data_IF_613119997613
#
_entry.id   IF_613119997613
#
_cell.length_a   1.000
_cell.length_b   1.000
_cell.length_c   1.000
_cell.angle_alpha   90.00
_cell.angle_beta   90.00
_cell.angle_gamma   90.00
#
_symmetry.space_group_name_H-M   'P 1'
#
loop_
_entity.id
_entity.type
_entity.pdbx_description
1 polymer ?
#
# COMPACT_ATOMS: atom_id res chain seq x y z
N UNK A 1 50.01 -63.13 21.86
CA UNK A 1 49.04 -62.42 20.33
C UNK A 1 48.49 -61.00 20.67
N UNK A 2 48.64 -60.51 19.36
CA UNK A 2 48.43 -59.16 19.27
C UNK A 2 47.46 -58.81 19.46
N UNK A 3 47.00 -57.07 19.84
CA UNK A 3 46.26 -56.36 19.39
C UNK A 3 46.50 -54.95 19.80
N UNK A 4 47.34 -54.14 18.29
CA UNK A 4 47.38 -52.93 18.42
C UNK A 4 46.19 -52.26 17.80
N UNK A 5 45.36 -51.59 18.53
CA UNK A 5 44.14 -50.67 17.45
C UNK A 5 44.59 -48.81 18.59
N UNK A 6 45.41 -48.43 18.12
CA UNK A 6 45.72 -47.05 17.92
C UNK A 6 43.61 -46.51 17.49
N UNK A 7 43.15 -45.86 18.06
CA UNK A 7 42.52 -44.46 17.20
C UNK A 7 42.71 -43.66 17.63
N UNK A 8 43.56 -42.97 16.14
CA UNK A 8 43.86 -42.17 16.19
C UNK A 8 42.76 -41.05 15.85
N UNK A 9 42.69 -40.38 17.10
CA UNK A 9 41.57 -38.95 16.80
C UNK A 9 42.30 -38.01 16.48
N UNK A 10 42.41 -37.54 15.69
CA UNK A 10 42.47 -36.61 14.81
C UNK A 10 41.61 -35.43 14.20
N UNK A 11 40.69 -34.61 14.97
CA UNK A 11 40.33 -34.14 14.53
C UNK A 11 40.82 -32.98 14.29
N UNK A 12 41.21 -32.59 12.80
CA UNK A 12 41.91 -31.66 11.80
C UNK A 12 41.17 -30.52 11.99
N UNK A 13 42.60 -29.62 12.04
CA UNK A 13 41.99 -27.95 12.62
C UNK A 13 40.58 -27.59 11.53
N UNK A 14 41.18 -27.89 10.49
CA UNK A 14 40.34 -27.77 8.79
C UNK A 14 39.02 -28.21 9.05
N UNK A 15 38.42 -29.33 9.83
CA UNK A 15 37.10 -29.26 9.97
C UNK A 15 36.07 -28.07 10.74
N UNK A 16 37.14 -27.91 12.03
CA UNK A 16 36.57 -27.15 12.50
C UNK A 16 36.28 -25.51 12.10
N UNK A 17 37.10 -25.03 10.87
CA UNK A 17 36.82 -23.73 10.56
C UNK A 17 36.22 -24.13 9.54
N UNK A 18 36.06 -25.37 9.12
CA UNK A 18 35.01 -25.48 7.78
C UNK A 18 33.57 -25.06 8.18
N UNK A 19 32.87 -25.33 9.63
CA UNK A 19 31.75 -25.85 10.27
C UNK A 19 31.70 -24.36 10.87
N UNK A 20 32.71 -23.65 11.23
CA UNK A 20 32.76 -21.88 11.72
C UNK A 20 31.94 -21.66 10.37
N UNK A 21 32.97 -21.68 9.49
CA UNK A 21 32.59 -20.64 8.40
C UNK A 21 30.99 -20.47 7.84
N UNK A 22 31.00 -21.96 7.95
CA UNK A 22 29.16 -22.19 7.32
C UNK A 22 28.32 -21.54 8.15
N UNK A 23 28.91 -21.95 9.67
CA UNK A 23 27.76 -21.21 10.56
C UNK A 23 27.53 -19.53 10.14
N UNK A 24 28.56 -18.95 10.06
CA UNK A 24 28.77 -17.33 9.71
C UNK A 24 28.25 -17.07 8.45
N UNK A 25 28.04 -17.88 7.88
CA UNK A 25 27.16 -17.31 6.00
C UNK A 25 25.83 -17.78 6.57
N UNK A 26 25.25 -18.73 7.52
CA UNK A 26 24.13 -19.32 7.76
C UNK A 26 23.09 -18.05 8.38
N UNK A 27 24.03 -17.55 9.58
CA UNK A 27 23.94 -16.47 10.26
C UNK A 27 23.86 -15.10 9.84
N UNK A 28 24.73 -15.20 8.20
CA UNK A 28 24.89 -13.41 7.67
C UNK A 28 23.25 -13.18 6.68
N UNK A 29 23.22 -14.78 6.46
CA UNK A 29 22.00 -14.65 5.02
C UNK A 29 20.33 -14.65 6.40
N UNK A 30 20.73 -14.48 7.23
CA UNK A 30 19.62 -14.66 8.77
C UNK A 30 19.72 -13.13 9.03
N UNK A 31 20.06 -12.11 8.38
CA UNK A 31 19.98 -11.02 9.60
C UNK A 31 18.86 -10.34 8.99
N UNK A 32 18.25 -9.98 10.04
CA UNK A 32 16.98 -9.41 10.26
C UNK A 32 17.14 -7.96 9.21
N UNK A 33 16.50 -7.70 8.12
CA UNK A 33 16.52 -6.09 7.81
C UNK A 33 15.65 -5.54 8.73
N UNK A 34 16.46 -5.16 9.71
CA UNK A 34 15.23 -3.85 10.66
C UNK A 34 14.53 -3.05 9.79
N UNK A 35 13.33 -3.12 9.66
CA UNK A 35 12.69 -2.27 9.10
C UNK A 35 12.89 -0.55 9.73
N UNK A 36 13.62 -0.38 8.97
CA UNK A 36 13.77 1.31 9.49
C UNK A 36 12.58 1.99 10.09
N UNK A 37 12.44 2.47 11.02
CA UNK A 37 10.76 3.26 11.57
C UNK A 37 10.78 4.48 10.77
N UNK A 38 9.52 4.84 10.33
CA UNK A 38 9.09 5.68 9.11
C UNK A 38 9.55 6.84 10.17
N UNK A 39 9.64 7.99 9.74
CA UNK A 39 10.11 9.47 10.13
C UNK A 39 8.62 9.39 10.93
N UNK A 40 8.77 10.71 11.80
CA UNK A 40 7.73 10.83 12.51
C UNK A 40 6.83 11.92 11.51
N UNK A 41 5.72 11.39 11.58
CA UNK A 41 4.86 12.21 10.17
C UNK A 41 4.44 13.81 10.91
N UNK A 42 4.94 14.85 10.64
CA UNK A 42 4.46 15.87 10.73
C UNK A 42 2.92 15.75 10.29
N UNK A 43 1.76 16.39 10.88
CA UNK A 43 0.36 16.43 10.79
C UNK A 43 0.25 17.04 9.50
N UNK A 44 -0.16 16.38 8.59
CA UNK A 44 -0.38 17.42 7.03
C UNK A 44 -1.65 18.34 7.45
N UNK A 45 -1.46 19.35 6.99
CA UNK A 45 -2.66 20.75 7.51
C UNK A 45 -3.58 20.40 6.16
N UNK A 46 -4.48 20.86 6.27
CA UNK A 46 -5.84 20.71 5.08
C UNK A 46 -5.47 20.98 4.14
N UNK A 47 -4.69 22.12 3.98
CA UNK A 47 -4.16 22.75 2.26
C UNK A 47 -3.50 21.94 2.25
N UNK A 48 -2.62 21.12 2.49
CA UNK A 48 -1.72 20.06 1.81
C UNK A 48 -2.51 18.74 1.75
N UNK A 49 -3.32 18.71 2.27
CA UNK A 49 -4.29 17.50 2.24
C UNK A 49 -4.76 17.89 0.60
N UNK A 50 -5.26 18.95 0.85
CA UNK A 50 -6.58 19.23 -0.68
C UNK A 50 -5.18 19.55 -1.65
N UNK A 51 -4.14 19.93 -2.26
CA UNK A 51 -3.21 19.52 -2.85
C UNK A 51 -2.86 18.44 -3.23
N UNK A 52 -2.49 17.73 -2.37
CA UNK A 52 -2.14 16.06 -2.36
C UNK A 52 -3.23 15.15 -3.63
N UNK A 53 -4.48 15.77 -2.28
CA UNK A 53 -5.94 15.00 -3.35
C UNK A 53 -6.06 15.55 -4.99
N UNK A 54 -5.81 16.39 -4.72
CA UNK A 54 -6.03 17.89 -6.69
C UNK A 54 -4.74 16.57 -7.31
N UNK A 55 -3.52 16.39 -6.90
CA UNK A 55 -2.26 15.47 -7.40
C UNK A 55 -2.95 14.50 -8.23
N UNK A 56 -3.65 13.56 -6.65
CA UNK A 56 -4.24 12.20 -7.53
C UNK A 56 -4.94 12.25 -8.30
N UNK A 57 -6.60 13.24 -7.96
CA UNK A 57 -7.29 13.58 -9.47
C UNK A 57 -7.05 13.78 -10.67
N UNK A 58 -5.95 14.78 -10.26
CA UNK A 58 -5.33 15.02 -11.93
C UNK A 58 -4.69 13.61 -12.59
N UNK A 59 -4.20 12.88 -11.94
CA UNK A 59 -3.47 11.56 -12.70
C UNK A 59 -4.68 10.66 -12.79
N UNK A 60 -6.23 10.31 -11.71
CA UNK A 60 -7.19 9.86 -12.14
C UNK A 60 -7.79 10.46 -12.92
N UNK A 61 -8.07 11.18 -13.43
CA UNK A 61 -8.76 12.15 -14.56
C UNK A 61 -7.91 12.18 -15.66
N UNK A 62 -6.69 12.29 -15.76
CA UNK A 62 -5.36 11.60 -16.94
C UNK A 62 -5.90 10.14 -17.35
N UNK A 63 -5.92 9.14 -16.55
CA UNK A 63 -6.12 7.97 -17.40
C UNK A 63 -7.39 7.35 -16.81
N UNK A 64 -8.21 8.35 -16.71
CA UNK A 64 -9.70 7.98 -16.97
C UNK A 64 -9.76 7.98 -18.89
N UNK A 65 -10.31 6.56 -19.02
CA UNK A 65 -11.25 6.26 -20.25
C UNK A 65 -11.90 7.13 -20.32
N UNK A 66 -11.40 8.02 -21.99
CA UNK A 66 -12.91 8.79 -22.84
C UNK A 66 -12.87 8.00 -23.92
N UNK A 67 -14.57 7.53 -23.51
CA UNK A 67 -15.19 7.11 -24.87
C UNK A 67 -15.34 7.73 -26.71
N UNK A 68 -14.85 6.86 -27.28
CA UNK A 68 -14.73 7.68 -28.65
C UNK A 68 -16.17 8.09 -28.83
N UNK A 69 -17.23 7.03 -28.89
CA UNK A 69 -18.65 7.53 -28.58
C UNK A 69 -18.90 9.00 -28.16
N UNK A 70 -17.91 9.56 -27.45
CA UNK A 70 -18.45 11.05 -26.75
C UNK A 70 -18.34 12.03 -27.66
N UNK A 71 -18.92 12.93 -28.07
CA UNK A 71 -18.47 13.81 -29.37
C UNK A 71 -18.22 14.91 -28.94
N UNK A 72 -17.96 15.37 -27.82
CA UNK A 72 -16.83 15.83 -27.39
C UNK A 72 -15.59 15.87 -26.48
N UNK A 73 -14.54 16.82 -26.88
CA UNK A 73 -13.12 16.37 -26.34
C UNK A 73 -13.22 16.40 -24.82
N UNK A 74 -12.49 15.34 -24.34
CA UNK A 74 -12.28 15.23 -22.65
C UNK A 74 -12.16 16.54 -22.27
N UNK A 75 -13.34 16.69 -20.91
CA UNK A 75 -12.66 18.38 -20.47
C UNK A 75 -11.75 18.24 -19.89
N UNK A 76 -11.30 19.38 -19.10
CA UNK A 76 -10.18 19.62 -18.30
C UNK A 76 -10.80 19.25 -16.66
N UNK A 77 -10.29 18.69 -15.81
CA UNK A 77 -10.50 18.29 -14.65
C UNK A 77 -10.99 19.56 -13.74
N UNK A 78 -10.47 20.60 -13.94
CA UNK A 78 -10.82 22.05 -13.33
C UNK A 78 -12.48 22.18 -13.74
N UNK A 79 -12.52 21.92 -14.74
CA UNK A 79 -14.43 22.23 -15.12
C UNK A 79 -14.96 20.67 -14.16
N UNK A 80 -14.90 19.42 -14.41
CA UNK A 80 -15.60 19.04 -13.64
C UNK A 80 -15.48 18.40 -12.32
N UNK A 81 -14.34 18.75 -11.64
CA UNK A 81 -14.04 18.86 -10.27
C UNK A 81 -13.11 20.11 -9.86
N UNK A 82 -13.71 21.37 -9.86
CA UNK A 82 -13.29 22.20 -8.88
C UNK A 82 -12.31 22.93 -7.61
N UNK A 83 -12.11 22.96 -7.52
CA UNK A 83 -11.19 22.85 -6.18
C UNK A 83 -12.20 23.10 -4.91
N UNK A 84 -13.10 23.81 -5.06
CA UNK A 84 -14.22 23.47 -4.10
C UNK A 84 -14.62 22.01 -3.76
N UNK A 85 -14.91 21.65 -4.71
CA UNK A 85 -15.52 20.31 -4.96
C UNK A 85 -14.43 19.58 -4.22
N UNK A 86 -13.18 19.61 -4.38
CA UNK A 86 -12.11 18.56 -3.79
C UNK A 86 -11.56 18.73 -2.21
N UNK A 87 -11.68 20.27 -2.14
CA UNK A 87 -11.57 20.43 -0.30
C UNK A 87 -12.86 19.70 0.35
N UNK A 88 -14.17 19.81 -0.20
CA UNK A 88 -15.16 19.44 0.15
C UNK A 88 -15.26 17.58 0.39
N UNK A 89 -14.09 17.11 -0.47
CA UNK A 89 -13.86 15.81 -0.23
C UNK A 89 -13.25 15.57 0.81
N UNK A 90 -11.95 16.30 0.94
CA UNK A 90 -11.39 16.32 1.95
C UNK A 90 -12.05 16.07 3.48
N UNK A 91 -12.22 17.22 3.37
CA UNK A 91 -13.23 17.41 4.34
C UNK A 91 -14.12 16.01 4.86
N UNK A 92 -14.89 16.06 4.14
CA UNK A 92 -15.50 14.34 4.56
C UNK A 92 -14.84 13.65 4.49
N UNK A 93 -13.74 13.20 3.79
CA UNK A 93 -12.34 11.83 4.50
C UNK A 93 -12.16 12.52 5.90
N UNK A 94 -11.98 13.30 6.21
CA UNK A 94 -11.50 13.96 7.85
C UNK A 94 -12.27 13.44 8.83
N UNK A 95 -13.91 13.88 8.16
CA UNK A 95 -15.01 13.72 9.29
C UNK A 95 -15.32 12.09 8.76
N UNK A 96 -15.61 10.69 8.51
CA UNK A 96 -15.21 10.10 8.41
C UNK A 96 -13.97 9.28 9.26
N UNK A 97 -12.81 9.90 8.81
CA UNK A 97 -11.89 9.16 9.73
C UNK A 97 -11.97 9.60 11.25
N UNK A 98 -12.25 10.70 11.47
CA UNK A 98 -12.43 11.04 12.65
C UNK A 98 -13.36 10.17 13.39
N UNK A 99 -14.87 10.45 12.75
CA UNK A 99 -15.59 8.72 13.09
C UNK A 99 -15.78 7.90 13.00
N UNK A 100 -14.91 7.14 12.69
CA UNK A 100 -14.33 5.87 13.03
C UNK A 100 -13.26 5.52 14.00
N UNK A 101 -12.46 6.89 14.10
CA UNK A 101 -11.52 6.95 15.82
C UNK A 101 -12.76 7.53 16.85
N UNK A 102 -13.98 7.87 16.95
CA UNK A 102 -15.03 8.21 18.12
C UNK A 102 -15.58 6.33 18.49
N UNK A 103 -15.95 5.97 17.19
CA UNK A 103 -16.86 4.93 17.15
C UNK A 103 -15.91 3.50 17.40
N UNK A 104 -14.99 3.33 16.70
CA UNK A 104 -14.22 2.32 16.94
C UNK A 104 -12.54 2.22 17.94
N UNK A 105 -12.76 3.20 18.31
CA UNK A 105 -11.61 3.63 19.58
C UNK A 105 -10.17 3.17 19.11
N UNK A 106 -10.34 3.34 17.70
CA UNK A 106 -8.80 3.01 17.10
C UNK A 106 -8.55 3.86 16.39
N UNK A 107 -7.81 4.55 16.05
CA UNK A 107 -7.18 5.91 15.01
C UNK A 107 -6.75 4.83 13.39
N UNK A 108 -7.47 5.29 12.32
CA UNK A 108 -6.71 4.79 11.26
C UNK A 108 -5.25 5.59 11.16
N UNK A 109 -4.01 4.37 10.90
CA UNK A 109 -2.97 4.67 10.76
C UNK A 109 -2.13 4.70 9.52
N UNK A 110 -1.11 5.27 9.06
CA UNK A 110 -0.31 4.42 7.76
C UNK A 110 -0.23 3.38 7.27
N UNK A 111 0.51 3.13 8.55
CA UNK A 111 0.77 1.30 8.58
C UNK A 111 -0.73 0.44 8.41
N UNK A 112 -1.41 0.54 8.98
CA UNK A 112 -2.95 -0.57 8.52
C UNK A 112 -3.62 -0.04 7.70
N UNK A 113 -3.02 1.74 6.66
CA UNK A 113 -3.64 1.22 4.96
C UNK A 113 -2.28 0.74 4.34
N UNK A 114 -1.41 0.61 4.41
CA UNK A 114 -0.24 -0.31 3.69
C UNK A 114 -0.47 -1.65 3.85
N UNK A 115 -1.09 -2.19 4.84
CA UNK A 115 -1.27 -3.24 5.30
C UNK A 115 -2.87 -4.01 4.29
N UNK A 116 -3.79 -3.24 4.49
CA UNK A 116 -4.57 -3.62 3.81
C UNK A 116 -4.79 -3.61 2.37
N UNK A 117 -3.50 -2.27 2.09
CA UNK A 117 -3.23 -2.19 0.58
C UNK A 117 -2.51 -3.77 0.09
N UNK A 118 -1.76 -3.94 0.51
CA UNK A 118 -0.96 -5.15 0.56
C UNK A 118 -1.71 -6.22 0.70
N UNK A 119 -2.58 -6.49 1.58
CA UNK A 119 -3.84 -7.64 1.68
C UNK A 119 -4.67 -7.57 0.56
N UNK A 120 -5.19 -6.49 -0.06
CA UNK A 120 -6.21 -6.61 -1.08
C UNK A 120 -5.37 -6.92 -2.27
N UNK A 121 -3.76 -6.30 -2.61
CA UNK A 121 -2.94 -6.86 -3.58
C UNK A 121 -2.15 -8.58 -3.60
N UNK A 122 -2.58 -9.02 -2.36
CA UNK A 122 -1.93 -10.19 -2.48
C UNK A 122 -3.85 -10.96 -2.01
N UNK A 123 -4.80 -10.49 -2.67
CA UNK A 123 -6.15 -11.19 -2.29
C UNK A 123 -6.30 -11.74 -3.69
N UNK A 124 -7.05 -12.58 -4.05
CA UNK A 124 -8.03 -13.01 -4.87
C UNK A 124 -8.52 -11.70 -5.85
N UNK A 125 -8.83 -11.12 -5.09
CA UNK A 125 -9.68 -9.26 -5.75
C UNK A 125 -8.07 -8.61 -6.33
N UNK A 126 -6.93 -8.79 -5.76
CA UNK A 126 -5.96 -7.95 -6.17
C UNK A 126 -5.21 -8.38 -7.56
N UNK A 127 -5.44 -10.19 -7.89
CA UNK A 127 -4.43 -10.55 -9.04
C UNK A 127 -6.15 -10.84 -9.91
N UNK A 128 -7.11 -10.05 -10.10
CA UNK A 128 -7.82 -9.90 -11.68
C UNK A 128 -6.93 -9.37 -12.53
N UNK A 129 -7.10 -10.03 -13.83
CA UNK A 129 -6.40 -8.94 -14.78
C UNK A 129 -7.66 -7.89 -15.12
N UNK A 130 -7.06 -7.16 -15.86
CA UNK A 130 -7.29 -5.46 -16.23
C UNK A 130 -9.04 -5.76 -16.79
N UNK A 131 -8.84 -6.72 -17.74
CA UNK A 131 -10.32 -7.40 -18.26
C UNK A 131 -11.64 -7.39 -17.45
N UNK A 132 -11.06 -7.97 -16.33
CA UNK A 132 -11.93 -8.18 -15.80
C UNK A 132 -12.91 -7.21 -14.62
N UNK A 133 -11.92 -5.53 -14.57
CA UNK A 133 -12.37 -4.26 -13.78
C UNK A 133 -12.66 -3.65 -14.00
N UNK A 134 -13.66 -3.72 -15.06
CA UNK A 134 -14.77 -2.94 -15.48
C UNK A 134 -16.09 -2.19 -14.53
N UNK A 135 -16.15 -2.96 -13.69
CA UNK A 135 -16.96 -2.69 -12.28
C UNK A 135 -16.26 -1.64 -11.89
N UNK A 136 -15.19 -1.22 -11.98
CA UNK A 136 -14.44 0.30 -11.47
C UNK A 136 -14.80 1.43 -12.05
N UNK A 137 -14.96 1.50 -13.28
CA UNK A 137 -14.77 2.51 -14.16
C UNK A 137 -16.05 3.12 -15.09
N UNK A 138 -17.05 2.45 -15.39
CA UNK A 138 -17.76 2.80 -15.24
C UNK A 138 -19.14 3.49 -14.69
N UNK A 139 -19.07 4.91 -14.67
CA UNK A 139 -19.95 6.06 -14.43
C UNK A 139 -20.04 7.29 -14.75
N UNK A 140 -20.84 7.10 -15.97
CA UNK A 140 -21.15 8.80 -16.76
C UNK A 140 -22.06 9.46 -16.37
N UNK A 141 -21.12 10.71 -15.69
CA UNK A 141 -21.87 12.12 -15.46
C UNK A 141 -23.23 11.75 -14.80
N UNK A 142 -23.45 11.88 -13.13
CA UNK A 142 -24.26 12.38 -12.59
C UNK A 142 -24.61 11.67 -11.21
N UNK A 143 -24.54 12.12 -10.47
CA UNK A 143 -25.35 11.13 -9.08
C UNK A 143 -24.12 10.24 -8.30
N UNK A 144 -23.96 11.01 -7.19
CA UNK A 144 -23.90 10.53 -5.89
C UNK A 144 -23.99 9.30 -5.34
N UNK A 145 -23.66 8.29 -5.41
CA UNK A 145 -24.34 6.56 -4.48
C UNK A 145 -23.64 5.67 -5.43
N UNK A 146 -23.07 4.79 -4.89
CA UNK A 146 -22.43 3.17 -4.93
C UNK A 146 -21.35 2.83 -5.97
N UNK A 147 -20.37 2.60 -4.97
CA UNK A 147 -20.10 1.33 -4.52
C UNK A 147 -19.14 1.60 -3.23
N UNK A 148 -19.90 1.16 -1.75
CA UNK A 148 -19.75 0.94 -0.32
C UNK A 148 -18.36 0.53 -0.25
N UNK A 149 -17.81 0.06 -1.29
CA UNK A 149 -16.66 -0.84 -1.01
C UNK A 149 -15.27 -0.21 -0.83
N UNK A 150 -15.53 1.11 -2.21
CA UNK A 150 -14.34 1.75 -2.39
C UNK A 150 -14.14 3.33 -1.19
N UNK A 151 -14.86 3.64 -1.10
CA UNK A 151 -15.38 4.62 -0.07
C UNK A 151 -14.18 4.13 1.18
N UNK A 152 -13.83 3.08 1.79
CA UNK A 152 -13.26 2.13 2.58
C UNK A 152 -11.97 3.09 2.03
N UNK A 153 -11.73 2.96 1.19
CA UNK A 153 -10.17 2.91 1.20
C UNK A 153 -9.63 4.32 0.57
N UNK A 154 -10.24 5.22 0.04
CA UNK A 154 -10.10 6.48 0.06
C UNK A 154 -10.37 7.44 0.72
N UNK A 155 -11.13 7.53 2.42
CA UNK A 155 -11.26 8.13 3.09
C UNK A 155 -9.98 7.67 3.88
N UNK A 156 -9.30 6.93 3.79
CA UNK A 156 -8.28 5.85 4.61
C UNK A 156 -6.85 6.49 4.20
N UNK A 157 -6.97 6.77 2.66
CA UNK A 157 -5.78 7.19 2.32
C UNK A 157 -5.24 9.10 1.79
N UNK A 158 -6.44 9.64 3.02
CA UNK A 158 -6.35 11.09 3.61
C UNK A 158 -6.28 11.33 4.59
#
# INVERSE_FOLDING_TARGET
MLNLSRTCHSSHPSVRIILAVAFLFVSFSYWPKAKAAAPARRALTLEARVRYQRAIEEVNWRFRIWPKENPQPKPDLVDVMPLSVIRAKVEEDLRQTQALEVYWKRPVTGAQLQAEMDRISNSRWGRRPRSDRAFIDTSPAGLVQRSAGWRFLRALLL
#
